data_IF_430620429700
#
_entry.id   IF_430620429700
#
_cell.length_a   1.000
_cell.length_b   1.000
_cell.length_c   1.000
_cell.angle_alpha   90.00
_cell.angle_beta   90.00
_cell.angle_gamma   90.00
#
_symmetry.space_group_name_H-M   'P 1'
#
loop_
_entity.id
_entity.type
_entity.pdbx_description
1 polymer ?
#
# COMPACT_ATOMS: atom_id res chain seq x y z
N UNK A 1 -2.52 4.76 -10.59
CA UNK A 1 -2.35 5.94 -9.41
C UNK A 1 -1.12 5.29 -8.72
N UNK A 2 -0.10 6.07 -7.79
CA UNK A 2 1.17 5.75 -7.37
C UNK A 2 1.33 4.78 -6.50
N UNK A 3 0.48 4.62 -5.50
CA UNK A 3 -0.06 3.51 -4.50
C UNK A 3 -0.36 2.12 -5.38
N UNK A 4 -1.20 2.01 -6.50
CA UNK A 4 -1.07 0.72 -6.77
C UNK A 4 -0.05 -0.06 -8.11
N UNK A 5 0.99 1.06 -8.28
CA UNK A 5 2.27 0.48 -9.29
C UNK A 5 3.00 0.34 -7.08
N UNK A 6 2.99 1.09 -6.60
CA UNK A 6 3.54 0.39 -5.51
C UNK A 6 3.43 -0.68 -4.74
N UNK A 7 2.37 -1.04 -4.37
CA UNK A 7 1.60 -2.36 -4.46
C UNK A 7 2.04 -3.27 -5.50
N UNK A 8 1.94 -3.47 -6.65
CA UNK A 8 2.19 -3.98 -7.26
C UNK A 8 4.31 -4.34 -7.24
N UNK A 9 4.38 -3.31 -7.18
CA UNK A 9 6.70 -3.53 -7.19
C UNK A 9 6.60 -4.27 -6.44
N UNK A 10 5.71 -3.73 -5.21
CA UNK A 10 6.64 -5.14 -3.95
C UNK A 10 6.17 -5.88 -3.94
N UNK A 11 5.09 -6.55 -4.64
CA UNK A 11 4.64 -7.60 -4.92
C UNK A 11 5.71 -8.63 -5.93
N UNK A 12 5.82 -7.77 -6.82
CA UNK A 12 7.00 -8.26 -7.66
C UNK A 12 8.46 -8.47 -6.97
N UNK A 13 8.53 -7.45 -6.66
CA UNK A 13 10.19 -7.67 -5.54
C UNK A 13 10.18 -8.51 -4.91
N UNK A 14 9.45 -8.40 -3.97
CA UNK A 14 9.23 -10.08 -2.99
C UNK A 14 9.43 -11.69 -3.71
N UNK A 15 8.59 -11.74 -5.13
CA UNK A 15 8.75 -13.04 -6.08
C UNK A 15 10.16 -12.76 -6.67
N UNK A 16 10.90 -11.77 -7.16
CA UNK A 16 12.17 -12.06 -7.98
C UNK A 16 13.30 -11.80 -6.90
N UNK A 17 13.15 -11.11 -5.72
CA UNK A 17 13.69 -11.39 -4.66
C UNK A 17 13.72 -12.98 -3.44
N UNK A 18 12.78 -13.56 -4.16
CA UNK A 18 12.63 -14.37 -2.80
C UNK A 18 12.57 -14.32 -1.43
N UNK A 19 12.03 -12.90 -1.42
CA UNK A 19 12.16 -12.58 0.51
C UNK A 19 10.76 -11.51 0.68
N UNK A 20 10.46 -11.20 1.72
CA UNK A 20 9.50 -10.94 2.74
C UNK A 20 9.91 -9.65 1.84
N UNK A 21 8.20 -8.60 2.01
CA UNK A 21 8.62 -7.38 1.45
C UNK A 21 7.63 -6.15 2.46
N UNK A 22 7.74 -5.77 2.82
CA UNK A 22 6.79 -4.56 3.76
C UNK A 22 6.39 -3.54 3.06
N UNK A 23 5.68 -3.11 2.86
CA UNK A 23 4.87 -1.95 2.95
C UNK A 23 3.93 -1.35 3.84
N UNK A 24 4.13 -0.24 4.41
CA UNK A 24 3.40 0.25 5.56
C UNK A 24 3.17 1.77 5.52
N UNK A 25 2.10 2.63 6.41
CA UNK A 25 2.00 3.74 6.43
C UNK A 25 2.16 4.49 8.04
N UNK A 26 2.73 5.52 8.58
CA UNK A 26 2.66 5.33 10.35
C UNK A 26 2.47 7.03 10.10
N UNK A 27 1.67 7.73 10.73
CA UNK A 27 1.27 9.00 10.90
C UNK A 27 1.45 9.64 9.44
N UNK A 28 1.10 8.87 8.09
CA UNK A 28 0.58 9.25 7.15
C UNK A 28 2.67 9.24 6.34
N UNK A 29 3.04 8.86 7.03
CA UNK A 29 4.49 8.62 6.08
C UNK A 29 4.80 6.91 5.61
N UNK A 30 4.68 6.62 4.64
CA UNK A 30 4.93 5.55 3.95
C UNK A 30 6.36 4.92 3.84
N UNK A 31 6.43 3.92 4.16
CA UNK A 31 7.68 3.06 4.16
C UNK A 31 7.78 1.66 3.64
N UNK A 32 9.05 1.75 2.49
CA UNK A 32 9.71 0.06 1.78
C UNK A 32 10.38 -0.05 2.72
N UNK A 33 10.01 -1.27 3.09
CA UNK A 33 10.89 -2.11 4.19
C UNK A 33 11.55 -1.28 5.33
N UNK A 34 11.62 -0.46 5.75
CA UNK A 34 11.53 0.30 6.54
C UNK A 34 12.55 1.53 6.01
N UNK A 35 12.53 2.00 4.90
CA UNK A 35 12.92 3.18 3.89
C UNK A 35 11.89 4.14 3.56
N UNK A 36 12.12 5.24 3.76
CA UNK A 36 10.57 6.06 3.88
C UNK A 36 10.88 6.32 2.27
N UNK A 37 9.40 6.45 1.93
CA UNK A 37 9.20 6.61 -0.06
C UNK A 37 8.70 8.40 0.67
N UNK A 38 8.98 9.27 -0.70
CA UNK A 38 8.77 10.46 -1.14
C UNK A 38 7.43 10.57 -1.35
N UNK A 39 6.37 11.09 -0.85
CA UNK A 39 4.52 10.45 -1.45
C UNK A 39 4.83 12.17 -1.73
N UNK A 40 3.81 12.64 -2.58
CA UNK A 40 3.74 14.09 -2.42
C UNK A 40 3.10 14.39 -1.39
N UNK A 41 3.43 15.80 -0.78
CA UNK A 41 3.28 16.51 0.27
C UNK A 41 1.64 16.72 0.63
N UNK A 42 0.78 16.54 -0.50
CA UNK A 42 -0.69 16.65 -0.23
C UNK A 42 -1.60 15.57 0.11
N UNK A 43 -0.77 13.87 -0.29
CA UNK A 43 -1.54 13.05 -0.73
C UNK A 43 -1.40 12.47 1.06
N UNK A 44 -2.60 12.10 1.46
CA UNK A 44 -2.70 11.79 2.82
C UNK A 44 -3.14 10.39 2.81
N UNK A 45 -2.46 9.23 3.29
CA UNK A 45 -2.82 7.69 3.54
C UNK A 45 -2.95 7.69 5.33
N UNK A 46 -4.12 7.01 5.06
CA UNK A 46 -4.32 6.44 6.30
C UNK A 46 -3.18 5.46 7.56
N UNK A 47 -3.09 4.84 8.31
CA UNK A 47 -2.37 3.91 8.50
C UNK A 47 -2.40 2.86 7.84
N UNK A 48 -1.19 1.99 7.93
CA UNK A 48 -1.73 0.21 7.52
C UNK A 48 -0.10 -0.39 7.46
N UNK A 49 -0.30 -1.53 7.44
CA UNK A 49 1.40 -2.56 7.23
C UNK A 49 0.69 -3.93 6.48
N UNK A 50 0.95 -3.49 5.45
CA UNK A 50 1.00 -4.73 4.44
C UNK A 50 2.52 -5.53 4.56
N UNK A 51 2.68 -6.61 4.59
CA UNK A 51 3.38 -7.30 4.55
C UNK A 51 3.62 -8.65 3.49
N UNK A 52 4.25 -9.03 2.50
CA UNK A 52 4.17 -9.56 1.58
C UNK A 52 5.62 -11.03 1.53
N UNK A 53 4.71 -12.30 1.46
CA UNK A 53 5.82 -13.15 1.21
C UNK A 53 6.47 -13.39 0.11
N UNK A 54 7.54 -14.36 -0.39
CA UNK A 54 8.61 -14.64 -0.86
C UNK A 54 7.69 -15.14 -2.35
N UNK A 55 6.64 -15.42 -2.52
CA UNK A 55 5.71 -15.61 -3.40
C UNK A 55 4.78 -14.41 -3.71
N UNK A 56 4.83 -13.03 -3.29
CA UNK A 56 4.19 -12.05 -3.40
C UNK A 56 2.65 -12.00 -3.51
N UNK A 57 2.08 -12.64 -2.56
CA UNK A 57 1.11 -13.01 -1.52
C UNK A 57 1.08 -12.42 -0.15
N UNK A 58 0.02 -11.84 0.26
CA UNK A 58 -0.08 -10.86 1.67
C UNK A 58 -0.15 -11.66 2.60
N UNK A 59 0.95 -11.85 3.45
CA UNK A 59 1.04 -12.88 4.32
C UNK A 59 0.44 -11.69 5.63
N UNK A 60 0.49 -10.93 5.71
CA UNK A 60 -0.04 -9.65 6.90
C UNK A 60 -0.93 -8.35 6.63
N UNK A 61 -1.57 -8.43 6.91
CA UNK A 61 -2.28 -7.06 6.88
C UNK A 61 -2.75 -7.05 8.51
N UNK A 62 -2.34 -5.27 9.15
CA UNK A 62 -3.29 -4.52 10.10
C UNK A 62 -4.07 -3.97 9.69
N UNK A 63 -4.40 -3.15 8.45
CA UNK A 63 -5.62 -2.65 8.26
C UNK A 63 -5.77 -3.26 6.72
N UNK A 64 -7.22 -3.54 6.50
CA UNK A 64 -7.57 -4.04 5.38
C UNK A 64 -7.82 -2.98 4.32
N UNK A 65 -8.72 -1.73 5.21
CA UNK A 65 -9.11 -1.06 4.22
C UNK A 65 -8.54 0.65 4.14
N UNK A 66 -7.02 0.57 2.89
CA UNK A 66 -6.71 1.74 3.10
C UNK A 66 -7.14 2.82 2.32
N UNK A 67 -6.87 4.17 2.93
CA UNK A 67 -7.85 5.37 2.88
C UNK A 67 -6.32 6.74 2.18
N UNK A 68 -6.61 6.65 1.00
CA UNK A 68 -6.19 7.50 0.46
C UNK A 68 -6.70 9.07 0.20
N UNK A 69 -6.04 10.13 0.56
CA UNK A 69 -7.37 11.73 0.39
C UNK A 69 -6.40 12.36 -0.46
N UNK A 70 -6.84 12.58 -1.93
CA UNK A 70 -6.50 13.67 -2.67
C UNK A 70 -7.07 15.24 -2.72
N UNK A 71 -6.08 16.13 -1.95
CA UNK A 71 -6.33 17.04 -1.89
C UNK A 71 -6.73 17.83 -3.21
N UNK A 72 -5.39 17.76 -4.24
CA UNK A 72 -5.62 17.38 -5.85
C UNK A 72 -6.92 17.44 -6.08
N UNK A 73 -7.92 17.29 -6.01
CA UNK A 73 -9.04 16.55 -6.45
C UNK A 73 -10.22 16.69 -5.49
N UNK A 74 -10.57 18.09 -5.15
CA UNK A 74 -11.36 18.71 -3.83
C UNK A 74 -11.57 17.94 -2.68
N UNK A 75 -10.55 17.27 -2.20
CA UNK A 75 -10.69 16.37 -1.51
C UNK A 75 -11.28 15.10 -1.47
N UNK A 76 -10.94 14.26 -3.15
CA UNK A 76 -11.70 12.80 -3.31
C UNK A 76 -10.75 12.25 -2.48
N UNK A 77 -11.37 11.03 -2.09
CA UNK A 77 -11.24 9.82 -1.48
C UNK A 77 -10.66 8.84 -2.00
N UNK A 78 -10.10 7.93 -2.22
CA UNK A 78 -9.98 6.34 -2.66
C UNK A 78 -9.93 5.42 -1.08
N UNK A 79 -10.81 4.73 -1.46
CA UNK A 79 -10.64 3.77 -0.67
C UNK A 79 -9.97 2.00 -1.54
N UNK A 80 -9.42 1.55 -0.52
CA UNK A 80 -8.68 0.26 -0.90
C UNK A 80 -8.87 -1.06 -0.18
N UNK A 81 -9.32 -2.19 -0.26
CA UNK A 81 -9.87 -2.93 0.67
C UNK A 81 -8.99 -4.20 0.25
N UNK A 82 -7.71 -4.37 0.53
CA UNK A 82 -6.94 -5.74 0.69
C UNK A 82 -7.32 -7.00 1.38
N UNK A 83 -7.45 -8.17 -0.01
CA UNK A 83 -7.62 -9.24 0.77
C UNK A 83 -6.21 -10.19 1.02
N UNK A 84 -6.09 -10.55 2.32
CA UNK A 84 -5.37 -11.50 2.40
C UNK A 84 -4.89 -12.95 1.55
N UNK A 85 -3.67 -13.24 1.14
CA UNK A 85 -3.56 -14.06 -0.04
C UNK A 85 -2.67 -13.82 -1.37
N UNK A 86 -3.62 -13.58 -2.11
CA UNK A 86 -3.14 -13.06 -3.64
C UNK A 86 -3.40 -11.68 -3.68
N UNK A 87 -3.25 -10.99 -2.49
CA UNK A 87 -2.99 -9.76 -3.20
C UNK A 87 -4.02 -8.73 -3.70
N UNK A 88 -4.92 -9.01 -3.93
CA UNK A 88 -5.98 -8.51 -4.58
C UNK A 88 -7.06 -7.59 -3.58
N UNK A 89 -7.29 -6.70 -4.57
CA UNK A 89 -7.48 -5.06 -3.50
C UNK A 89 -9.32 -4.75 -4.59
N UNK A 90 -9.86 -3.94 -3.70
CA UNK A 90 -11.03 -3.42 -4.67
C UNK A 90 -10.70 -2.23 -3.73
N UNK A 91 -11.14 -1.70 -5.57
CA UNK A 91 -10.99 0.19 -5.62
C UNK A 91 -12.25 0.96 -5.45
N UNK A 92 -12.32 1.97 -4.44
CA UNK A 92 -13.36 2.88 -4.88
C UNK A 92 -13.27 4.30 -4.01
N UNK A 93 -13.94 4.83 -5.52
CA UNK A 93 -13.68 6.09 -5.19
C UNK A 93 -14.95 6.97 -4.83
N UNK A 94 -14.69 8.13 -3.99
CA UNK A 94 -15.68 8.66 -3.17
C UNK A 94 -15.52 10.28 -3.71
#
# INVERSE_FOLDING_TARGET
MEFETILKDQQAQAITTARSRRLASVNGIVKLNGTKLQVPNETKFSDFDITFNANGNIQSLKEAKIVITLPYESGAKISYQLQIGSGQYKKTRH
#
